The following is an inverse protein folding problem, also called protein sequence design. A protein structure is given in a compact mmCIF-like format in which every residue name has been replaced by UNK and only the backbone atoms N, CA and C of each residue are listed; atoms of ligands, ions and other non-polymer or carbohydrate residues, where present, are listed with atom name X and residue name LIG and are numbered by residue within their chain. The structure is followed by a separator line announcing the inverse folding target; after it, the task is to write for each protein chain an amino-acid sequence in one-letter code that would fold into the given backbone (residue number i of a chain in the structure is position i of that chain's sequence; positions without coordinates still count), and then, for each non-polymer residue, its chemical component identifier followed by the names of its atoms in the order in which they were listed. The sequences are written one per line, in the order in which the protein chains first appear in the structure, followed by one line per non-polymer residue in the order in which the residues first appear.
data_IF_727590995031
#
_entry.id   IF_727590995031
#
_cell.length_a   1.000
_cell.length_b   1.000
_cell.length_c   1.000
_cell.angle_alpha   90.00
_cell.angle_beta   90.00
_cell.angle_gamma   90.00
#
_symmetry.space_group_name_H-M   'P 1'
#
loop_
_entity.id
_entity.type
_entity.pdbx_description
1 polymer ?
#
# COMPACT_ATOMS: atom_id res chain seq x y z
N UNK A 1 7.81 -18.01 2.71
CA UNK A 1 7.04 -16.98 2.29
C UNK A 1 8.34 -15.93 1.63
N UNK A 2 7.68 -15.62 0.26
CA UNK A 2 9.04 -14.83 -0.37
C UNK A 2 9.20 -13.23 0.52
N UNK A 3 10.20 -13.06 0.46
CA UNK A 3 10.72 -11.63 1.45
C UNK A 3 10.33 -10.70 0.61
N UNK A 4 9.65 -10.69 -0.44
CA UNK A 4 9.44 -9.72 -1.60
C UNK A 4 7.67 -8.80 -1.30
N UNK A 5 7.25 -9.65 -0.37
CA UNK A 5 6.59 -9.12 0.22
C UNK A 5 6.34 -7.85 1.68
N UNK A 6 7.74 -7.28 1.90
CA UNK A 6 7.60 -6.57 2.95
C UNK A 6 8.41 -5.29 2.27
N UNK A 7 8.49 -5.44 0.99
CA UNK A 7 9.23 -4.51 -0.37
C UNK A 7 8.16 -3.22 -0.44
N UNK A 8 6.78 -3.22 0.12
CA UNK A 8 5.89 -2.07 -0.17
C UNK A 8 5.83 -1.31 0.85
N UNK A 9 6.31 -1.68 2.43
CA UNK A 9 6.60 -0.57 3.33
C UNK A 9 7.79 0.19 3.31
N UNK A 10 8.87 0.30 1.83
CA UNK A 10 9.88 1.46 1.76
C UNK A 10 8.98 2.43 0.64
N UNK A 11 7.67 2.36 0.61
CA UNK A 11 6.71 3.58 0.14
C UNK A 11 6.45 4.41 1.55
N UNK A 12 6.76 4.14 2.83
CA UNK A 12 6.30 4.65 3.63
C UNK A 12 7.68 6.02 3.84
N UNK A 13 8.50 5.50 3.51
CA UNK A 13 9.96 6.76 3.21
C UNK A 13 9.53 7.96 2.83
N UNK A 14 8.85 8.00 1.92
CA UNK A 14 7.68 9.08 0.76
C UNK A 14 7.31 10.42 1.70
N UNK A 15 5.88 9.68 2.65
CA UNK A 15 5.41 10.40 3.44
C UNK A 15 6.37 10.68 4.54
N UNK A 16 6.98 10.03 4.87
CA UNK A 16 8.56 10.15 6.06
C UNK A 16 9.10 11.58 5.63
N UNK A 17 10.23 12.02 4.78
CA UNK A 17 10.06 12.64 4.01
C UNK A 17 9.74 13.90 4.03
N UNK A 18 8.22 13.61 3.70
CA UNK A 18 6.96 14.89 3.48
C UNK A 18 6.89 15.65 5.00
N UNK A 19 6.96 14.48 5.26
CA UNK A 19 6.56 15.10 7.19
C UNK A 19 7.21 15.98 7.83
N UNK A 20 9.01 15.32 7.26
CA UNK A 20 10.03 15.73 8.34
C UNK A 20 10.17 17.72 7.92
N UNK A 21 9.80 17.03 6.33
CA UNK A 21 10.43 18.53 5.27
C UNK A 21 9.62 19.30 4.80
N UNK A 22 8.52 19.02 5.27
CA UNK A 22 7.29 20.16 5.18
C UNK A 22 5.77 19.56 5.75
N UNK A 23 5.34 21.00 6.16
CA UNK A 23 3.95 21.24 6.68
C UNK A 23 2.89 20.69 5.77
N UNK A 24 3.17 20.78 4.22
CA UNK A 24 2.09 20.54 3.71
C UNK A 24 1.48 18.69 3.89
N UNK A 25 2.46 17.74 4.18
CA UNK A 25 2.44 16.52 4.52
C UNK A 25 2.09 16.17 6.24
N UNK A 26 1.03 16.17 6.67
CA UNK A 26 0.67 16.01 8.12
C UNK A 26 0.44 15.03 8.33
N UNK A 27 1.21 13.97 8.22
CA UNK A 27 1.11 11.97 8.92
C UNK A 27 1.38 12.57 10.13
N UNK A 28 0.52 11.64 11.23
CA UNK A 28 0.48 11.18 12.41
C UNK A 28 1.00 10.08 12.56
N UNK A 29 1.57 9.39 13.38
CA UNK A 29 2.09 8.45 14.50
C UNK A 29 0.75 7.20 13.83
N UNK A 30 -0.09 7.61 13.61
CA UNK A 30 -1.44 6.65 13.49
C UNK A 30 -1.87 6.73 11.97
N UNK A 31 -1.26 7.31 10.97
CA UNK A 31 -1.89 6.83 9.48
C UNK A 31 -0.46 6.48 9.23
N UNK A 32 1.29 6.43 9.52
CA UNK A 32 2.52 5.56 8.99
C UNK A 32 1.80 3.93 9.65
N UNK A 33 1.02 3.83 10.70
CA UNK A 33 0.99 2.79 11.23
C UNK A 33 -0.10 2.19 10.56
N UNK A 34 -1.51 2.79 10.09
CA UNK A 34 -2.47 2.33 9.71
C UNK A 34 -2.08 2.07 7.89
N UNK A 35 -1.11 2.76 7.35
CA UNK A 35 -0.47 2.48 5.93
C UNK A 35 0.32 1.62 6.24
N UNK A 36 0.88 1.43 6.87
CA UNK A 36 1.89 0.27 6.78
C UNK A 36 1.41 -0.99 7.32
N UNK A 37 0.27 -1.56 8.07
CA UNK A 37 -0.72 -2.35 7.78
C UNK A 37 -1.28 -3.08 6.83
N UNK A 38 -2.11 -1.74 5.91
CA UNK A 38 -2.23 -1.53 4.86
C UNK A 38 -1.41 -2.56 3.74
N UNK A 39 -0.35 -2.06 3.77
CA UNK A 39 1.12 -1.98 2.64
C UNK A 39 1.09 -3.62 3.31
N UNK A 40 1.58 -4.10 4.19
CA UNK A 40 1.40 -5.39 4.66
C UNK A 40 0.41 -6.10 4.16
N UNK A 41 -1.05 -5.74 3.86
CA UNK A 41 -2.02 -6.57 3.60
C UNK A 41 -2.18 -6.56 2.12
N UNK A 42 -1.34 -5.67 1.11
CA UNK A 42 -1.69 -5.19 0.07
C UNK A 42 -0.40 -6.43 -0.37
N UNK A 43 0.98 -6.21 0.01
CA UNK A 43 1.78 -7.16 0.44
C UNK A 43 1.47 -8.91 0.02
N UNK A 44 1.00 -9.18 1.43
CA UNK A 44 0.22 -10.67 1.26
C UNK A 44 -0.79 -10.92 -0.17
N UNK A 45 -1.79 -10.25 -0.32
CA UNK A 45 -3.33 -10.19 -0.79
C UNK A 45 -2.22 -10.72 -2.39
N UNK A 46 -1.53 -9.64 -2.71
CA UNK A 46 -0.42 -9.92 -4.27
C UNK A 46 0.25 -11.14 -3.85
N UNK A 47 0.91 -11.26 -3.25
CA UNK A 47 1.54 -12.99 -3.03
C UNK A 47 0.91 -14.36 -2.73
N UNK A 48 -0.57 -13.95 -2.72
CA UNK A 48 -1.43 -14.90 -2.51
C UNK A 48 -2.49 -14.71 -4.13
N UNK A 49 -2.28 -14.11 -4.89
CA UNK A 49 -2.67 -14.33 -6.04
C UNK A 49 -2.42 -14.71 -6.86
N UNK A 50 -0.69 -13.99 -6.50
CA UNK A 50 -0.22 -14.83 -7.42
C UNK A 50 0.80 -15.98 -7.58
N UNK A 51 0.16 -16.86 -6.22
CA UNK A 51 0.48 -18.32 -6.10
C UNK A 51 -0.85 -18.92 -6.18
N UNK A 52 -1.95 -18.21 -6.14
CA UNK A 52 -3.25 -19.34 -6.33
C UNK A 52 -4.03 -19.12 -7.85
N UNK A 53 -3.49 -18.31 -8.06
CA UNK A 53 -4.26 -17.67 -9.48
C UNK A 53 -3.14 -18.30 -10.73
N UNK A 54 -3.72 -19.05 -10.96
CA UNK A 54 -2.87 -19.59 -12.39
C UNK A 54 -3.17 -19.38 -13.69
N UNK A 55 -4.31 -18.32 -13.96
CA UNK A 55 -4.89 -17.50 -15.32
C UNK A 55 -4.01 -16.61 -15.28
N UNK A 56 -3.41 -16.15 -16.05
CA UNK A 56 -2.69 -14.60 -16.22
C UNK A 56 -3.86 -13.74 -16.07
N UNK A 57 -4.19 -13.49 -17.04
CA UNK A 57 -5.53 -12.29 -16.93
C UNK A 57 -6.25 -12.11 -15.78
N UNK A 58 -6.61 -13.21 -15.34
CA UNK A 58 -7.76 -13.09 -13.90
C UNK A 58 -6.05 -12.45 -13.28
N UNK A 59 -5.11 -13.31 -13.31
CA UNK A 59 -4.10 -12.74 -11.92
C UNK A 59 -4.40 -11.32 -12.07
N UNK A 60 -3.70 -10.61 -13.37
CA UNK A 60 -3.81 -9.43 -13.68
C UNK A 60 -4.62 -8.88 -12.94
N UNK A 61 -6.25 -9.00 -13.31
CA UNK A 61 -7.43 -7.86 -12.60
C UNK A 61 -7.07 -7.87 -11.14
N UNK A 62 -6.99 -9.21 -10.64
CA UNK A 62 -7.22 -9.17 -8.64
C UNK A 62 -6.09 -8.37 -8.34
N UNK A 63 -4.77 -8.34 -8.86
CA UNK A 63 -3.78 -7.45 -9.18
C UNK A 63 -4.36 -6.38 -8.88
N UNK A 64 -4.71 -5.93 -9.92
CA UNK A 64 -5.32 -4.59 -10.71
C UNK A 64 -6.42 -3.57 -9.61
N UNK A 65 -6.73 -4.51 -9.26
CA UNK A 65 -8.26 -4.44 -7.84
C UNK A 65 -7.64 -4.29 -6.36
N UNK A 66 -6.46 -4.80 -6.25
CA UNK A 66 -5.76 -4.57 -5.00
C UNK A 66 -5.17 -3.16 -5.20
N UNK A 67 -4.93 -2.79 -5.87
CA UNK A 67 -3.41 -1.83 -6.16
C UNK A 67 -4.52 -0.44 -6.04
N UNK A 68 -6.09 -0.69 -6.68
CA UNK A 68 -6.90 0.39 -6.86
C UNK A 68 -7.49 0.57 -5.49
N UNK A 69 -7.33 0.21 -4.74
CA UNK A 69 -8.31 0.01 -3.19
C UNK A 69 -7.09 0.50 -2.27
N UNK A 70 -6.36 -0.03 -2.93
CA UNK A 70 -4.52 0.80 -2.32
C UNK A 70 -4.51 2.04 -2.17
N UNK A 71 -4.38 2.43 -3.59
CA UNK A 71 -4.87 3.86 -4.35
C UNK A 71 -5.57 4.68 -3.51
N UNK A 72 -6.69 4.28 -3.62
CA UNK A 72 -8.07 5.18 -2.63
C UNK A 72 -7.81 5.51 -1.12
N UNK A 73 -7.55 4.10 -0.72
CA UNK A 73 -6.82 4.48 0.94
C UNK A 73 -5.91 5.21 0.79
N UNK A 74 -5.03 4.98 0.25
CA UNK A 74 -3.41 6.35 0.60
C UNK A 74 -4.27 7.56 0.41
N UNK A 75 -5.23 7.95 -1.08
CA UNK A 75 -5.54 9.41 -1.03
C UNK A 75 -6.18 9.54 0.04
N UNK A 76 -7.47 8.70 0.54
CA UNK A 76 -7.75 8.99 2.00
C UNK A 76 -7.28 9.69 2.64
N UNK A 77 -5.80 8.65 2.99
CA UNK A 77 -4.90 9.24 4.77
C UNK A 77 -3.88 10.12 3.88
N UNK A 78 -3.59 10.73 2.69
CA UNK A 78 -2.84 11.49 2.31
C UNK A 78 -3.59 13.19 2.23
N UNK A 79 -4.67 13.31 1.83
CA UNK A 79 -5.50 14.22 1.05
C UNK A 79 -7.11 14.42 1.88
N UNK A 80 -7.51 13.15 2.35
CA UNK A 80 -8.77 13.23 3.13
C UNK A 80 -9.81 13.61 1.75
N UNK A 81 -9.71 12.56 1.04
CA UNK A 81 -10.92 12.63 -0.54
C UNK A 81 -12.26 12.85 0.14
N UNK A 82 -12.80 11.80 1.47
CA UNK A 82 -14.10 11.23 1.89
C UNK A 82 -14.28 11.58 3.06
#
# INVERSE_FOLDING_TARGET
MTKKMFYPLMLLIFPLIGTILSDQVDWGILDFLIMGVILLFVGIAIAVVSQKIKHPRKRLFYNFVILLIFFLLWAELAVGIF
#
